data_IF_316879489268
#
_entry.id   IF_316879489268
#
_cell.length_a   1.000
_cell.length_b   1.000
_cell.length_c   1.000
_cell.angle_alpha   90.00
_cell.angle_beta   90.00
_cell.angle_gamma   90.00
#
_symmetry.space_group_name_H-M   'P 1'
#
loop_
_entity.id
_entity.type
_entity.pdbx_description
1 polymer ?
#
# COMPACT_ATOMS: atom_id res chain seq x y z
N UNK A 1 19.22 6.18 20.42
CA UNK A 1 18.13 6.07 20.00
C UNK A 1 18.55 4.45 19.80
N UNK A 2 18.47 3.66 21.11
CA UNK A 2 18.18 2.10 21.50
C UNK A 2 17.34 1.46 20.87
N UNK A 3 17.36 0.40 19.71
CA UNK A 3 16.16 -0.05 19.15
C UNK A 3 16.55 -1.25 20.09
N UNK A 4 15.80 -1.33 21.18
CA UNK A 4 16.17 -2.68 21.75
C UNK A 4 15.19 -3.77 21.94
N UNK A 5 13.87 -3.60 21.39
CA UNK A 5 13.10 -4.35 21.77
C UNK A 5 12.44 -4.78 20.44
N UNK A 6 12.93 -6.02 19.72
CA UNK A 6 12.17 -6.60 18.52
C UNK A 6 10.46 -6.97 18.74
N UNK A 7 10.00 -6.49 17.50
CA UNK A 7 8.77 -6.72 17.20
C UNK A 7 8.08 -8.03 17.32
N UNK A 8 7.84 -7.80 18.69
CA UNK A 8 6.67 -9.02 19.37
C UNK A 8 5.36 -8.80 18.87
N UNK A 9 4.56 -10.14 17.87
CA UNK A 9 3.46 -10.01 17.65
C UNK A 9 1.77 -10.83 18.50
N UNK A 10 2.56 -10.37 19.70
CA UNK A 10 1.59 -10.88 20.50
C UNK A 10 2.10 -10.32 22.00
N UNK A 11 2.07 -8.92 21.87
CA UNK A 11 2.81 -8.07 23.78
C UNK A 11 1.47 -8.44 24.40
N UNK A 12 1.90 -7.92 25.60
CA UNK A 12 1.55 -8.30 26.87
C UNK A 12 -0.08 -7.20 27.16
N UNK A 13 0.58 -5.77 26.25
CA UNK A 13 -0.53 -4.91 25.81
C UNK A 13 -0.71 -4.41 24.82
N UNK A 14 -2.02 -4.51 24.09
CA UNK A 14 -2.20 -4.26 22.95
C UNK A 14 -2.70 -2.96 23.00
N UNK A 15 -2.26 -1.61 21.81
CA UNK A 15 -2.40 -0.24 21.61
C UNK A 15 -3.84 -0.10 21.43
N UNK A 16 -4.59 0.66 21.96
CA UNK A 16 -5.83 1.16 22.14
C UNK A 16 -6.20 1.61 20.49
N UNK A 17 -7.68 1.62 19.94
CA UNK A 17 -7.92 2.21 18.83
C UNK A 17 -8.25 3.87 19.40
N UNK A 18 -7.60 4.63 18.67
CA UNK A 18 -8.38 5.76 19.07
C UNK A 18 -8.92 6.35 17.15
N UNK A 19 -9.78 6.85 16.74
CA UNK A 19 -10.34 7.42 15.80
C UNK A 19 -10.27 8.53 15.11
N UNK A 20 -9.61 8.48 14.08
CA UNK A 20 -9.70 10.05 13.61
C UNK A 20 -10.33 10.15 12.42
N UNK A 21 -11.39 9.43 12.19
CA UNK A 21 -12.83 9.76 11.18
C UNK A 21 -13.44 10.80 11.92
N UNK A 22 -14.08 11.73 11.34
CA UNK A 22 -15.24 12.52 11.39
C UNK A 22 -16.54 11.97 10.87
N UNK A 23 -17.77 12.21 11.54
CA UNK A 23 -18.98 11.68 11.07
C UNK A 23 -19.62 11.13 9.38
N UNK A 24 -19.14 12.08 8.66
CA UNK A 24 -19.22 11.84 7.08
C UNK A 24 -18.41 10.17 6.86
N UNK A 25 -17.25 10.29 7.27
CA UNK A 25 -16.18 9.54 6.83
C UNK A 25 -16.46 7.54 8.17
N UNK A 26 -17.23 7.79 8.93
CA UNK A 26 -17.47 6.92 10.05
C UNK A 26 -19.04 6.05 9.30
N UNK A 27 -19.71 7.33 8.83
CA UNK A 27 -21.24 6.76 7.65
C UNK A 27 -20.65 6.23 6.65
N UNK A 28 -19.84 6.67 6.02
CA UNK A 28 -19.13 5.93 4.67
C UNK A 28 -18.88 4.18 5.26
N UNK A 29 -17.85 4.41 5.98
CA UNK A 29 -17.21 2.72 6.50
C UNK A 29 -18.62 2.19 6.91
N UNK A 30 -19.43 2.47 8.15
CA UNK A 30 -20.56 1.38 8.22
C UNK A 30 -21.30 1.18 6.75
N UNK A 31 -21.79 2.20 5.91
CA UNK A 31 -22.38 1.89 4.82
C UNK A 31 -21.42 0.99 3.79
N UNK A 32 -20.46 1.60 3.45
CA UNK A 32 -19.45 0.63 2.26
C UNK A 32 -18.95 -0.57 2.61
N UNK A 33 -18.31 -0.69 3.91
CA UNK A 33 -17.44 -1.27 4.86
C UNK A 33 -17.84 -1.70 5.77
N UNK A 34 -18.82 -2.19 5.84
CA UNK A 34 -19.72 -2.74 7.43
C UNK A 34 -18.89 -2.44 8.74
N UNK A 35 -18.42 -1.23 8.52
CA UNK A 35 -17.31 -1.11 9.99
C UNK A 35 -18.43 -0.36 10.84
N UNK A 36 -18.84 -1.07 11.93
CA UNK A 36 -19.78 -0.37 13.03
C UNK A 36 -18.66 -0.28 14.30
N UNK A 37 -19.05 0.44 15.70
CA UNK A 37 -18.68 -0.24 16.92
C UNK A 37 -18.44 -1.10 17.35
N UNK A 38 -20.27 -1.74 17.25
CA UNK A 38 -19.73 -3.14 18.08
C UNK A 38 -19.23 -4.37 17.41
N UNK A 39 -18.50 -4.50 15.77
CA UNK A 39 -17.65 -5.29 15.10
C UNK A 39 -16.50 -4.94 15.66
N UNK A 40 -15.87 -3.89 15.62
CA UNK A 40 -14.70 -2.99 14.91
C UNK A 40 -13.57 -3.93 16.07
N UNK A 41 -13.87 -3.70 17.36
CA UNK A 41 -12.92 -4.21 18.29
C UNK A 41 -12.69 -5.87 18.42
N UNK A 42 -13.73 -6.48 18.17
CA UNK A 42 -14.79 -7.94 17.84
C UNK A 42 -13.38 -8.46 16.76
N UNK A 43 -13.29 -7.61 15.40
CA UNK A 43 -12.76 -7.76 14.42
C UNK A 43 -11.26 -7.86 14.35
N UNK A 44 -10.60 -6.74 15.02
CA UNK A 44 -9.52 -6.51 15.16
C UNK A 44 -8.55 -7.78 16.44
N UNK A 45 -9.44 -8.21 17.63
CA UNK A 45 -8.91 -9.01 18.07
C UNK A 45 -8.83 -10.11 17.43
N UNK A 46 -9.48 -10.52 16.44
CA UNK A 46 -10.17 -12.03 16.10
C UNK A 46 -8.23 -11.83 14.44
N UNK A 47 -8.41 -10.79 14.29
CA UNK A 47 -6.85 -10.70 13.31
C UNK A 47 -5.77 -10.67 14.27
N UNK A 48 -6.04 -10.36 15.48
CA UNK A 48 -4.01 -10.30 16.57
C UNK A 48 -4.42 -11.62 16.57
N UNK A 49 -5.76 -12.59 16.93
CA UNK A 49 -5.88 -14.14 17.52
C UNK A 49 -5.07 -14.92 16.30
N UNK A 50 -5.50 -14.62 14.79
CA UNK A 50 -4.97 -15.07 13.68
C UNK A 50 -3.64 -15.13 13.68
N UNK A 51 -2.96 -13.85 13.81
CA UNK A 51 -1.35 -13.44 14.00
C UNK A 51 -0.90 -14.18 15.02
N UNK A 52 -1.11 -14.50 15.86
CA UNK A 52 -0.56 -15.23 17.24
C UNK A 52 -0.50 -16.14 17.07
N UNK A 53 -1.27 -16.85 16.60
CA UNK A 53 -1.23 -18.49 16.40
C UNK A 53 -0.59 -19.19 14.72
N UNK A 54 -0.44 -17.92 13.87
CA UNK A 54 0.33 -18.29 12.88
C UNK A 54 1.23 -19.05 13.05
N UNK A 55 1.43 -20.27 12.70
CA UNK A 55 3.15 -20.79 12.89
C UNK A 55 4.39 -20.31 11.74
N UNK A 56 3.92 -19.72 11.11
CA UNK A 56 4.80 -18.83 9.96
C UNK A 56 5.26 -17.34 10.75
N UNK A 57 4.27 -16.63 10.86
CA UNK A 57 4.05 -15.68 10.98
C UNK A 57 5.11 -15.24 12.50
N UNK A 58 6.31 -14.74 12.40
CA UNK A 58 7.22 -14.55 13.56
C UNK A 58 7.08 -13.19 14.10
N UNK A 59 7.51 -12.64 13.20
CA UNK A 59 7.09 -10.71 13.46
C UNK A 59 6.18 -10.29 12.26
N UNK A 60 4.58 -9.69 13.04
CA UNK A 60 4.25 -8.68 12.62
C UNK A 60 3.29 -7.62 13.41
N UNK A 61 2.97 -6.12 12.77
CA UNK A 61 2.52 -5.31 13.54
C UNK A 61 0.87 -5.22 13.70
N UNK A 62 0.67 -4.94 15.25
CA UNK A 62 -0.62 -5.59 15.35
C UNK A 62 -1.58 -4.24 16.20
N UNK A 63 -1.04 -3.49 16.14
CA UNK A 63 -1.71 -1.65 16.55
C UNK A 63 -2.88 -1.99 15.66
N UNK A 64 -4.13 -0.97 16.05
CA UNK A 64 -5.33 -1.12 15.56
C UNK A 64 -5.52 -0.08 14.03
N UNK A 65 -5.11 0.82 13.72
CA UNK A 65 -4.50 1.27 12.24
C UNK A 65 -4.36 0.82 11.00
N UNK A 66 -3.04 -0.44 11.54
CA UNK A 66 -2.39 -1.56 10.43
C UNK A 66 -3.49 -2.30 10.40
N UNK A 67 -4.01 -3.32 11.64
CA UNK A 67 -4.98 -4.27 11.29
C UNK A 67 -6.39 -3.66 10.83
N UNK A 68 -7.15 -2.61 10.47
CA UNK A 68 -7.81 -1.53 10.20
C UNK A 68 -8.12 -1.50 8.28
N UNK A 69 -6.67 -1.60 8.25
CA UNK A 69 -6.45 -1.48 7.06
C UNK A 69 -6.77 -2.78 5.82
N UNK A 70 -6.61 -4.31 6.47
CA UNK A 70 -7.13 -5.17 5.82
C UNK A 70 -8.46 -5.35 6.01
N UNK A 71 -8.94 -5.01 7.13
CA UNK A 71 -10.25 -5.18 7.26
C UNK A 71 -11.35 -4.20 6.50
N UNK A 72 -10.95 -2.86 6.53
CA UNK A 72 -11.83 -1.70 5.33
C UNK A 72 -11.70 -2.39 4.02
N UNK A 73 -10.59 -3.15 3.93
CA UNK A 73 -9.69 -3.39 2.56
C UNK A 73 -10.75 -4.49 2.20
N UNK A 74 -11.45 -5.50 2.61
CA UNK A 74 -12.33 -6.66 2.76
C UNK A 74 -13.19 -5.97 3.66
N UNK A 75 -14.16 -5.12 3.59
CA UNK A 75 -15.23 -4.64 4.18
C UNK A 75 -15.87 -5.19 5.65
N UNK A 76 -15.10 -5.79 6.35
CA UNK A 76 -14.73 -6.07 7.42
C UNK A 76 -15.28 -8.03 7.52
N UNK A 77 -15.02 -8.29 6.75
CA UNK A 77 -14.43 -10.05 6.23
C UNK A 77 -13.75 -10.12 6.88
N UNK A 78 -13.25 -10.95 8.15
CA UNK A 78 -12.43 -10.98 9.14
C UNK A 78 -11.15 -12.26 8.36
N UNK A 79 -12.00 -13.33 7.44
CA UNK A 79 -11.43 -14.35 6.92
C UNK A 79 -10.45 -14.03 5.88
N UNK A 80 -11.24 -13.12 5.20
CA UNK A 80 -10.36 -12.52 4.10
C UNK A 80 -9.34 -11.44 4.28
N UNK A 81 -9.59 -10.82 5.28
CA UNK A 81 -8.63 -10.02 5.62
C UNK A 81 -7.44 -10.33 6.39
N UNK A 82 -7.43 -11.57 6.99
CA UNK A 82 -6.39 -12.68 7.31
C UNK A 82 -5.78 -13.20 6.16
N UNK A 83 -6.45 -13.94 5.32
CA UNK A 83 -6.23 -14.32 3.58
C UNK A 83 -5.07 -13.01 3.51
N UNK A 84 -5.36 -12.00 3.19
CA UNK A 84 -5.12 -10.85 2.65
C UNK A 84 -3.38 -10.38 3.47
N UNK A 85 -3.59 -9.95 4.80
CA UNK A 85 -2.39 -9.62 5.33
C UNK A 85 -1.27 -11.17 5.42
N UNK A 86 -1.92 -12.70 5.50
CA UNK A 86 -0.94 -13.56 4.88
C UNK A 86 -0.42 -13.74 4.06
N UNK A 87 -1.14 -13.61 2.60
CA UNK A 87 -0.53 -13.26 1.26
C UNK A 87 0.73 -12.14 0.95
N UNK A 88 0.20 -11.38 1.35
CA UNK A 88 0.91 -9.91 1.28
C UNK A 88 2.24 -10.22 2.20
N UNK A 89 2.43 -10.45 3.66
CA UNK A 89 3.45 -11.32 4.68
C UNK A 89 4.55 -12.24 3.18
N UNK A 90 3.88 -12.89 2.90
CA UNK A 90 4.34 -14.26 2.08
C UNK A 90 4.68 -13.55 0.90
N UNK A 91 4.43 -12.75 0.30
CA UNK A 91 5.07 -11.86 -0.85
C UNK A 91 6.52 -11.37 -0.50
N UNK A 92 5.56 -10.45 0.12
CA UNK A 92 7.28 -9.70 1.17
C UNK A 92 8.01 -10.65 1.49
N UNK A 93 8.35 -11.43 1.79
CA UNK A 93 9.14 -12.54 2.38
C UNK A 93 9.58 -12.86 1.00
N UNK A 94 9.23 -13.46 0.08
CA UNK A 94 9.39 -14.47 -0.79
C UNK A 94 10.18 -13.28 -2.19
N UNK A 95 9.77 -11.89 -2.36
CA UNK A 95 10.52 -10.73 -2.80
C UNK A 95 11.99 -10.42 -2.31
N UNK A 96 12.17 -10.28 -1.13
CA UNK A 96 13.05 -10.32 -0.04
C UNK A 96 14.12 -11.44 -0.10
N UNK A 97 13.60 -12.80 -0.50
CA UNK A 97 14.20 -14.16 -0.74
C UNK A 97 15.20 -14.09 -2.03
N UNK A 98 14.56 -13.34 -3.03
CA UNK A 98 14.70 -13.19 -4.49
C UNK A 98 15.57 -12.29 -5.06
N UNK A 99 15.37 -11.38 -4.24
CA UNK A 99 16.01 -9.96 -4.60
C UNK A 99 17.02 -9.62 -3.38
N UNK A 100 17.08 -10.02 -2.97
CA UNK A 100 17.87 -9.20 -1.30
C UNK A 100 17.58 -7.48 -0.46
N UNK A 101 18.70 -6.91 -1.47
CA UNK A 101 18.93 -5.24 -1.02
C UNK A 101 17.91 -4.51 -2.02
N UNK A 102 17.48 -5.26 -3.31
CA UNK A 102 16.25 -4.33 -3.97
C UNK A 102 15.23 -4.30 -3.08
N UNK A 103 14.62 -5.14 -2.63
CA UNK A 103 13.73 -4.82 -1.37
C UNK A 103 13.38 -3.98 -0.43
N UNK A 104 15.03 -3.65 -0.10
CA UNK A 104 15.03 -2.10 0.78
C UNK A 104 14.37 -1.01 0.46
N UNK A 105 13.40 -0.92 1.61
CA UNK A 105 13.31 0.48 1.32
C UNK A 105 13.91 1.78 1.20
N UNK A 106 15.25 2.00 1.69
CA UNK A 106 16.36 3.12 1.57
C UNK A 106 17.64 2.41 0.76
N UNK A 107 17.00 1.76 -0.47
CA UNK A 107 17.73 2.04 -1.63
C UNK A 107 17.89 2.86 -2.51
N UNK A 108 19.25 3.22 -2.92
CA UNK A 108 19.55 4.56 -3.24
C UNK A 108 18.52 4.97 -4.56
N UNK A 109 18.30 3.87 -5.36
CA UNK A 109 17.54 3.97 -5.88
C UNK A 109 16.07 4.47 -6.21
N UNK A 110 15.73 4.18 -4.60
CA UNK A 110 14.85 4.82 -4.20
C UNK A 110 14.50 6.25 -3.92
N UNK A 111 15.45 6.07 -3.06
CA UNK A 111 15.42 7.68 -2.64
C UNK A 111 15.96 8.63 -3.28
N UNK A 112 16.82 8.36 -4.75
CA UNK A 112 17.03 8.95 -5.92
C UNK A 112 15.40 9.41 -6.91
N UNK A 113 14.30 8.32 -6.85
CA UNK A 113 12.89 8.56 -7.32
C UNK A 113 12.18 9.32 -6.25
N UNK A 114 12.52 9.59 -5.02
CA UNK A 114 11.66 10.34 -3.86
C UNK A 114 12.66 11.14 -4.08
N UNK A 115 13.66 11.74 -4.60
CA UNK A 115 14.22 13.45 -4.90
C UNK A 115 13.65 13.90 -6.40
N UNK A 116 13.59 13.12 -7.33
CA UNK A 116 12.79 13.37 -8.66
C UNK A 116 11.43 13.60 -8.70
N UNK A 117 10.40 13.36 -7.23
CA UNK A 117 9.46 13.72 -7.48
C UNK A 117 8.61 12.00 -8.16
N UNK A 118 9.19 11.63 -8.43
CA UNK A 118 8.45 10.10 -9.42
C UNK A 118 7.16 9.50 -8.84
N UNK A 119 6.76 9.68 -7.69
CA UNK A 119 5.42 9.14 -6.71
C UNK A 119 5.40 10.37 -5.97
N UNK A 120 3.99 11.15 -6.22
CA UNK A 120 3.79 12.16 -5.28
C UNK A 120 2.20 11.85 -4.45
N UNK A 121 1.93 11.89 -3.25
CA UNK A 121 0.69 12.31 -2.64
C UNK A 121 0.54 13.93 -3.08
N UNK A 122 -0.75 14.04 -3.27
CA UNK A 122 -1.14 15.12 -3.76
C UNK A 122 -2.42 16.07 -2.73
N UNK A 123 -2.70 14.68 -2.02
CA UNK A 123 -3.79 15.40 -0.74
C UNK A 123 -5.26 14.47 -0.93
N UNK A 124 -6.06 15.64 -0.97
CA UNK A 124 -7.69 14.24 -0.43
C UNK A 124 -8.43 15.21 -1.12
N UNK A 125 -9.47 14.57 -2.51
CA UNK A 125 -9.89 14.96 -4.01
C UNK A 125 -11.34 15.60 -3.09
N UNK A 126 -12.44 16.21 -3.58
CA UNK A 126 -13.64 16.50 -3.03
C UNK A 126 -14.39 15.41 -2.41
N UNK A 127 -13.95 14.24 -3.19
CA UNK A 127 -14.83 13.05 -2.47
C UNK A 127 -13.86 12.50 -1.83
N UNK A 128 -13.21 13.01 -0.96
CA UNK A 128 -12.48 12.55 0.19
C UNK A 128 -10.92 11.84 0.21
N UNK A 129 -10.89 11.27 -1.39
CA UNK A 129 -9.83 10.49 -1.67
C UNK A 129 -8.43 10.72 -1.82
N UNK A 130 -7.44 9.80 -1.55
CA UNK A 130 -6.17 10.26 -1.82
C UNK A 130 -6.14 10.20 -3.32
N UNK A 131 -5.41 11.49 -3.78
CA UNK A 131 -4.62 11.56 -5.39
C UNK A 131 -3.25 11.21 -4.62
N UNK A 132 -2.87 10.51 -5.57
CA UNK A 132 -1.33 10.08 -6.01
C UNK A 132 -0.72 10.50 -7.52
N UNK A 133 0.03 11.24 -7.57
CA UNK A 133 0.31 11.43 -8.62
C UNK A 133 1.75 10.29 -9.11
N UNK A 134 2.21 9.69 -10.37
CA UNK A 134 3.20 9.26 -10.85
C UNK A 134 3.57 9.83 -11.97
N UNK A 135 4.64 9.99 -12.34
CA UNK A 135 5.38 10.95 -13.18
C UNK A 135 6.34 9.78 -13.89
N UNK A 136 6.15 9.04 -14.78
CA UNK A 136 6.93 8.12 -15.60
C UNK A 136 8.24 8.53 -15.76
N UNK A 137 8.20 9.71 -16.77
CA UNK A 137 9.60 10.07 -17.24
C UNK A 137 10.66 10.43 -16.27
N UNK A 138 10.23 10.47 -14.79
CA UNK A 138 10.86 10.79 -14.02
C UNK A 138 11.56 9.51 -13.46
N UNK A 139 11.24 8.50 -13.78
CA UNK A 139 11.83 6.93 -13.43
C UNK A 139 12.62 6.58 -14.73
N UNK A 140 14.05 6.95 -14.59
CA UNK A 140 15.19 6.46 -15.58
C UNK A 140 15.04 4.90 -15.74
N UNK A 141 14.23 3.97 -16.91
CA UNK A 141 14.87 2.92 -16.95
C UNK A 141 16.01 2.32 -17.37
N UNK A 142 17.09 2.88 -17.21
CA UNK A 142 18.42 2.62 -17.14
C UNK A 142 18.66 2.15 -15.89
N UNK A 143 18.68 3.24 -14.81
CA UNK A 143 18.55 3.14 -13.66
C UNK A 143 17.61 2.91 -12.42
N UNK A 144 16.05 2.72 -13.18
CA UNK A 144 15.03 2.10 -12.33
C UNK A 144 14.37 1.10 -12.77
N UNK A 145 14.66 -0.45 -12.06
CA UNK A 145 13.66 -1.29 -12.16
C UNK A 145 12.54 -1.62 -11.71
N UNK A 146 11.49 -2.32 -12.81
CA UNK A 146 10.06 -2.29 -12.37
C UNK A 146 10.41 -2.97 -10.55
N UNK A 147 10.86 -3.52 -10.03
CA UNK A 147 11.15 -3.79 -8.88
C UNK A 147 11.02 -2.62 -7.93
N UNK A 148 12.46 -1.49 -8.22
CA UNK A 148 12.49 -0.42 -7.68
C UNK A 148 10.82 0.00 -7.28
N UNK A 149 10.76 0.55 -9.07
CA UNK A 149 9.33 1.11 -8.74
C UNK A 149 8.06 1.44 -8.38
N UNK A 150 7.73 -0.54 -8.35
CA UNK A 150 7.05 -1.26 -7.22
C UNK A 150 7.35 -0.96 -5.50
N UNK A 151 8.91 -0.95 -5.53
CA UNK A 151 8.89 -1.07 -3.49
C UNK A 151 8.98 0.69 -3.78
N UNK A 152 8.71 1.85 -4.70
CA UNK A 152 8.42 2.91 -4.19
C UNK A 152 7.16 3.32 -3.95
N UNK A 153 6.18 2.63 -4.74
CA UNK A 153 4.64 2.50 -5.06
C UNK A 153 4.37 1.82 -3.42
N UNK A 154 4.66 0.91 -3.10
CA UNK A 154 4.66 0.42 -2.25
C UNK A 154 4.84 0.97 -0.41
N UNK A 155 6.00 1.83 -0.55
CA UNK A 155 6.28 2.95 -0.04
C UNK A 155 5.17 4.04 0.75
N UNK A 156 4.46 4.47 -0.76
CA UNK A 156 4.05 6.15 -0.99
C UNK A 156 2.85 5.19 -0.49
N UNK A 157 2.23 4.31 -0.64
CA UNK A 157 0.72 3.58 -0.76
C UNK A 157 0.66 3.67 1.24
N UNK A 158 1.49 2.69 1.58
CA UNK A 158 1.90 2.30 2.92
C UNK A 158 1.93 3.79 3.91
N UNK A 159 2.38 4.40 3.20
CA UNK A 159 2.13 5.80 3.72
C UNK A 159 0.96 6.63 4.08
N UNK A 160 0.23 6.86 2.67
CA UNK A 160 -1.38 6.93 3.02
C UNK A 160 -2.26 6.12 3.13
N UNK A 161 -1.74 4.58 3.51
CA UNK A 161 -2.63 4.34 4.77
C UNK A 161 -2.26 3.72 6.20
N UNK A 162 -1.29 4.42 6.52
CA UNK A 162 -1.10 5.12 7.87
C UNK A 162 -2.64 6.69 8.24
N UNK A 163 -3.28 6.71 7.47
CA UNK A 163 -4.43 7.72 7.49
C UNK A 163 -5.74 7.19 7.13
N UNK A 164 -6.70 7.28 8.21
CA UNK A 164 -7.72 6.26 8.08
C UNK A 164 -8.77 6.57 6.90
N UNK A 165 -8.82 8.03 6.89
CA UNK A 165 -9.39 8.94 5.59
C UNK A 165 -9.13 8.13 4.13
N UNK A 166 -7.81 7.36 4.07
CA UNK A 166 -7.77 6.82 3.33
C UNK A 166 -8.17 5.29 2.92
N UNK A 167 -8.13 5.04 4.14
CA UNK A 167 -8.43 3.26 4.11
C UNK A 167 -9.84 3.44 3.80
N UNK A 168 -10.70 4.06 4.03
CA UNK A 168 -12.53 4.35 4.12
C UNK A 168 -12.78 4.85 2.60
N UNK A 169 -11.92 5.93 2.24
CA UNK A 169 -12.25 6.23 0.65
C UNK A 169 -11.78 6.17 -0.42
N UNK A 170 -10.32 5.33 -0.17
CA UNK A 170 -9.50 4.85 -0.92
C UNK A 170 -8.67 5.59 -1.68
N UNK A 171 -7.82 5.71 -2.79
CA UNK A 171 -6.78 6.18 -3.83
C UNK A 171 -7.33 6.78 -5.17
N UNK A 172 -6.95 7.39 -5.57
CA UNK A 172 -6.71 8.13 -6.74
C UNK A 172 -5.28 7.97 -7.40
N UNK A 173 -5.01 7.28 -8.62
CA UNK A 173 -3.60 7.39 -8.95
C UNK A 173 -3.43 7.99 -10.34
N UNK A 174 -3.39 9.08 -10.31
CA UNK A 174 -3.04 9.97 -12.18
C UNK A 174 -1.31 9.29 -12.16
N UNK A 175 -1.32 8.80 -13.12
CA UNK A 175 -0.54 8.16 -14.33
C UNK A 175 0.30 9.81 -15.56
N UNK A 176 1.31 10.31 -14.84
CA UNK A 176 1.57 11.38 -15.98
C UNK A 176 2.37 10.33 -17.00
N UNK A 177 2.04 9.95 -18.17
CA UNK A 177 3.30 9.73 -19.26
C UNK A 177 4.15 10.77 -19.91
N UNK A 178 3.92 11.93 -19.90
CA UNK A 178 4.77 12.95 -20.72
C UNK A 178 6.75 12.02 -20.42
N UNK A 179 7.14 12.30 -21.12
CA UNK A 179 8.23 11.81 -21.09
C UNK A 179 8.68 10.05 -21.02
N UNK A 180 7.63 9.82 -20.77
CA UNK A 180 7.82 7.95 -21.18
C UNK A 180 8.24 7.93 -22.83
N UNK A 181 9.03 6.59 -22.61
CA UNK A 181 9.95 5.90 -23.68
C UNK A 181 9.49 4.57 -24.17
N UNK A 182 9.70 3.91 -25.05
CA UNK A 182 9.15 2.65 -25.10
C UNK A 182 9.65 1.29 -24.27
N UNK A 183 10.90 2.18 -23.44
CA UNK A 183 11.39 1.32 -22.87
C UNK A 183 10.52 1.16 -21.70
N UNK A 184 10.01 2.41 -21.01
CA UNK A 184 9.06 2.13 -20.16
C UNK A 184 7.84 1.26 -20.53
N UNK A 185 7.21 0.96 -21.66
CA UNK A 185 6.03 0.29 -21.90
C UNK A 185 6.85 -1.40 -22.01
N UNK A 186 7.91 -2.08 -22.37
CA UNK A 186 8.47 -2.87 -22.30
C UNK A 186 8.61 -3.73 -20.45
N UNK A 187 8.39 -2.74 -19.81
CA UNK A 187 9.00 -2.62 -18.31
C UNK A 187 7.73 -3.34 -17.46
N UNK A 188 6.46 -2.50 -18.01
CA UNK A 188 5.42 -2.96 -16.90
C UNK A 188 4.05 -3.64 -17.99
N UNK A 189 3.89 -3.65 -19.30
CA UNK A 189 3.18 -3.88 -20.06
C UNK A 189 1.81 -3.21 -20.13
N UNK A 190 0.99 -3.23 -21.33
CA UNK A 190 0.16 -1.94 -20.91
C UNK A 190 -1.62 -1.94 -20.24
N UNK A 191 -1.99 -1.78 -18.99
CA UNK A 191 -3.42 -1.39 -18.70
C UNK A 191 -3.93 0.09 -19.06
N UNK A 192 -5.17 0.11 -19.57
CA UNK A 192 -5.53 1.19 -20.03
C UNK A 192 -4.96 2.70 -19.95
N UNK A 193 -5.14 3.51 -20.57
CA UNK A 193 -4.87 4.50 -20.65
C UNK A 193 -5.91 5.81 -20.57
N UNK A 194 -6.14 6.99 -19.66
CA UNK A 194 -6.53 8.01 -20.78
C UNK A 194 -6.08 8.73 -21.47
N UNK A 195 -6.49 8.87 -22.60
CA UNK A 195 -5.65 9.34 -24.10
C UNK A 195 -5.47 11.25 -23.75
N UNK A 196 -6.38 11.63 -22.96
CA UNK A 196 -6.12 13.30 -23.19
C UNK A 196 -6.32 14.01 -21.79
N UNK A 197 -5.53 15.17 -21.57
CA UNK A 197 -6.04 15.80 -20.66
C UNK A 197 -6.94 16.11 -19.91
N UNK A 198 -7.63 16.29 -20.92
CA UNK A 198 -9.26 16.74 -20.59
C UNK A 198 -10.39 16.08 -20.06
N UNK A 199 -10.21 14.44 -20.76
CA UNK A 199 -10.47 13.03 -19.66
C UNK A 199 -9.85 13.24 -18.41
N UNK A 200 -8.65 13.44 -18.30
CA UNK A 200 -8.16 13.10 -16.53
C UNK A 200 -9.14 14.68 -15.69
N UNK A 201 -8.99 15.81 -15.93
CA UNK A 201 -9.72 17.13 -15.78
C UNK A 201 -11.16 16.59 -15.80
N UNK A 202 -11.68 15.36 -16.30
CA UNK A 202 -13.54 15.47 -16.07
C UNK A 202 -13.07 14.31 -14.74
N UNK A 203 -12.34 13.22 -14.19
CA UNK A 203 -12.17 12.40 -13.53
C UNK A 203 -11.44 13.05 -12.44
N UNK A 204 -10.63 14.21 -12.05
CA UNK A 204 -9.94 14.54 -10.61
C UNK A 204 -10.12 15.95 -10.69
N UNK A 205 -10.60 16.71 -9.55
CA UNK A 205 -10.94 18.01 -9.07
C UNK A 205 -9.32 18.90 -9.39
N UNK A 206 -9.52 19.84 -10.73
CA UNK A 206 -8.53 20.88 -10.86
C UNK A 206 -8.02 21.26 -9.88
N UNK A 207 -8.61 21.66 -8.68
CA UNK A 207 -7.70 22.28 -7.34
C UNK A 207 -6.91 21.56 -6.69
N UNK A 208 -6.44 20.36 -7.17
CA UNK A 208 -6.01 19.13 -6.12
C UNK A 208 -4.62 18.82 -7.09
N UNK A 209 -4.91 19.54 -8.37
CA UNK A 209 -3.44 18.97 -9.43
C UNK A 209 -2.31 19.97 -9.20
N UNK A 210 -1.30 19.73 -9.66
CA UNK A 210 -0.44 21.24 -9.55
C UNK A 210 -0.59 21.53 -10.56
N UNK A 211 0.30 22.97 -10.00
CA UNK A 211 -0.22 24.16 -11.73
C UNK A 211 0.62 23.93 -12.89
N UNK A 212 1.50 22.31 -12.91
CA UNK A 212 1.83 21.93 -14.23
C UNK A 212 0.71 21.73 -14.81
N UNK A 213 -0.67 20.86 -14.45
CA UNK A 213 -1.26 20.10 -14.59
C UNK A 213 -2.79 21.19 -14.66
N UNK A 214 -2.82 22.02 -14.49
CA UNK A 214 -3.59 23.08 -14.49
C UNK A 214 -4.46 23.45 -13.32
N UNK A 215 -3.83 22.94 -12.74
CA UNK A 215 -4.25 23.32 -11.19
C UNK A 215 -3.97 24.24 -10.09
N UNK A 216 -3.82 24.56 -9.07
CA UNK A 216 -3.27 25.68 -7.77
C UNK A 216 -2.44 25.27 -6.59
N UNK A 217 -2.18 24.15 -6.90
CA UNK A 217 -0.94 23.51 -5.76
C UNK A 217 0.44 23.67 -6.90
N UNK A 218 1.14 24.33 -5.92
CA UNK A 218 2.22 23.84 -6.70
C UNK A 218 3.22 22.30 -6.25
N UNK A 219 4.29 21.90 -7.57
CA UNK A 219 3.97 20.52 -7.00
C UNK A 219 5.51 20.44 -6.07
N UNK A 220 6.13 21.53 -5.57
CA UNK A 220 6.72 21.48 -4.49
C UNK A 220 6.50 21.30 -3.16
N UNK A 221 4.92 21.99 -3.40
CA UNK A 221 4.39 22.25 -2.38
C UNK A 221 3.57 21.05 -1.77
N UNK A 222 3.59 19.98 -2.81
CA UNK A 222 3.03 18.85 -2.70
C UNK A 222 3.95 17.31 -1.90
N UNK A 223 5.52 18.01 -2.88
CA UNK A 223 6.59 17.05 -2.25
C UNK A 223 6.94 17.61 -0.69
N UNK A 224 6.57 18.57 -0.50
CA UNK A 224 6.64 19.04 1.43
C UNK A 224 5.92 18.88 1.87
N UNK A 225 4.89 18.05 1.88
CA UNK A 225 3.76 17.87 2.12
C UNK A 225 3.71 16.21 2.41
N UNK A 226 4.44 15.53 0.96
CA UNK A 226 4.58 14.07 1.11
C UNK A 226 5.79 13.81 1.98
N UNK A 227 7.06 14.80 1.75
CA UNK A 227 8.19 14.47 3.43
C UNK A 227 7.76 14.53 4.32
N UNK A 228 6.84 15.70 4.71
CA UNK A 228 6.35 15.51 6.04
C UNK A 228 5.88 14.48 6.52
N UNK A 229 4.73 13.95 5.46
CA UNK A 229 3.73 12.62 5.87
C UNK A 229 4.60 11.71 5.84
N UNK A 230 5.88 11.40 5.62
CA UNK A 230 6.87 10.69 5.34
C UNK A 230 7.54 10.44 6.63
N UNK A 231 8.14 11.56 7.21
CA UNK A 231 8.62 11.73 8.52
C UNK A 231 7.95 11.41 9.62
N UNK A 232 6.77 12.03 9.74
CA UNK A 232 5.50 11.67 10.45
C UNK A 232 5.51 9.62 10.83
N UNK A 233 5.33 9.45 9.69
CA UNK A 233 5.47 8.02 9.53
C UNK A 233 6.37 7.03 9.71
N UNK A 234 7.58 7.77 9.60
CA UNK A 234 8.83 6.91 9.48
C UNK A 234 8.93 5.66 10.55
N UNK A 235 8.32 6.03 11.96
CA UNK A 235 8.23 5.05 12.55
C UNK A 235 7.81 3.65 12.53
N UNK A 236 6.71 4.01 11.81
CA UNK A 236 6.35 2.70 11.03
C UNK A 236 6.36 1.94 9.65
N UNK A 237 7.58 2.36 9.25
CA UNK A 237 7.97 1.71 8.17
C UNK A 237 9.31 1.03 8.44
N UNK A 238 9.75 1.54 9.99
CA UNK A 238 10.57 1.05 10.29
C UNK A 238 10.41 -0.49 10.89
N UNK A 239 8.74 -0.39 11.48
CA UNK A 239 8.37 -1.31 12.14
C UNK A 239 7.91 -2.42 10.61
N UNK A 240 7.41 -2.07 9.86
CA UNK A 240 7.13 -2.80 9.00
C UNK A 240 8.49 -3.49 8.57
N UNK A 241 9.75 -3.50 8.15
CA UNK A 241 10.51 -3.48 7.84
C UNK A 241 11.18 -4.76 8.75
N UNK A 242 10.79 -5.34 10.18
CA UNK A 242 11.23 -5.94 10.97
C UNK A 242 10.16 -7.23 10.80
N UNK A 243 8.78 -6.73 9.55
CA UNK A 243 8.28 -8.39 9.22
C UNK A 243 8.97 -9.22 8.87
N UNK A 244 8.18 -11.03 9.55
CA UNK A 244 8.98 -11.57 9.08
C UNK A 244 8.16 -12.86 9.15
N UNK A 245 8.52 -13.75 8.38
CA UNK A 245 7.46 -14.61 7.88
C UNK A 245 8.43 -16.17 7.57
N UNK A 246 8.77 -17.27 8.22
CA UNK A 246 9.19 -18.10 8.50
C UNK A 246 8.69 -19.18 7.42
N UNK A 247 9.11 -19.32 5.78
CA UNK A 247 8.72 -19.43 5.23
C UNK A 247 9.25 -21.12 4.90
N UNK A 248 9.74 -21.78 5.74
CA UNK A 248 10.52 -23.25 5.95
C UNK A 248 9.32 -23.76 6.75
N UNK A 249 8.47 -23.60 7.45
CA UNK A 249 7.53 -24.10 8.13
C UNK A 249 6.43 -24.62 7.71
N UNK A 250 5.84 -25.34 7.64
CA UNK A 250 4.47 -25.96 6.42
C UNK A 250 3.35 -25.01 7.07
N UNK A 251 2.75 -24.35 5.96
CA UNK A 251 1.53 -23.29 6.29
C UNK A 251 0.35 -23.96 6.74
N UNK A 252 -0.79 -23.25 7.95
CA UNK A 252 -1.90 -24.32 7.71
C UNK A 252 -2.55 -24.52 6.93
N UNK A 253 -2.69 -26.35 7.15
CA UNK A 253 -4.02 -26.71 6.47
C UNK A 253 -2.84 -27.16 5.13
N UNK A 254 -1.65 -27.55 4.98
CA UNK A 254 -0.70 -28.38 3.70
C UNK A 254 -0.51 -29.47 4.41
N UNK A 255 -0.76 -30.00 5.51
CA UNK A 255 -0.41 -30.82 5.89
C UNK A 255 -0.53 -32.49 4.95
N UNK A 256 0.20 -32.61 3.89
CA UNK A 256 0.06 -34.03 3.12
C UNK A 256 0.39 -33.59 1.29
N UNK A 257 1.12 -32.04 0.92
CA UNK A 257 1.53 -31.87 -0.33
C UNK A 257 2.92 -32.01 -0.16
N UNK A 258 3.64 -32.95 -0.59
CA UNK A 258 5.57 -32.55 -0.39
C UNK A 258 5.98 -31.87 -1.40
N UNK A 259 6.83 -30.67 -0.71
CA UNK A 259 7.07 -29.93 -1.02
C UNK A 259 8.36 -29.32 -2.12
N UNK A 260 7.63 -30.25 -3.12
CA UNK A 260 8.36 -30.33 -4.45
C UNK A 260 8.63 -29.59 -5.82
N UNK A 261 7.11 -28.45 -5.60
CA UNK A 261 6.60 -28.18 -6.88
C UNK A 261 6.21 -26.71 -6.61
N UNK A 262 6.82 -25.96 -5.75
CA UNK A 262 7.41 -24.53 -5.61
C UNK A 262 7.81 -23.83 -6.00
N UNK A 263 9.20 -24.39 -6.82
CA UNK A 263 10.07 -23.67 -7.70
C UNK A 263 9.85 -23.52 -9.24
N UNK A 264 8.60 -23.14 -9.43
CA UNK A 264 8.29 -22.33 -10.69
C UNK A 264 8.80 -20.77 -10.65
N UNK A 265 9.99 -20.57 -10.78
CA UNK A 265 10.48 -19.08 -10.95
C UNK A 265 10.10 -18.50 -12.16
N UNK A 266 8.11 -17.81 -12.33
CA UNK A 266 8.11 -16.94 -13.21
C UNK A 266 7.32 -15.93 -12.43
N UNK A 267 7.91 -14.62 -12.46
CA UNK A 267 7.00 -13.40 -11.88
C UNK A 267 5.67 -14.39 -11.93
N UNK A 268 4.49 -13.93 -10.98
CA UNK A 268 3.09 -14.31 -11.28
C UNK A 268 2.39 -13.29 -12.16
N UNK A 269 2.69 -13.48 -13.82
CA UNK A 269 1.81 -12.82 -14.30
C UNK A 269 0.72 -12.44 -14.34
N UNK A 270 0.05 -12.94 -13.00
CA UNK A 270 -1.38 -13.06 -12.92
C UNK A 270 -1.96 -13.11 -11.14
N UNK A 271 -0.90 -12.91 -10.50
CA UNK A 271 -1.16 -12.22 -9.30
C UNK A 271 -0.80 -10.64 -9.02
N UNK A 272 -1.40 -9.97 -9.76
CA UNK A 272 -1.81 -8.73 -10.38
C UNK A 272 -2.24 -8.10 -8.45
N UNK A 273 -1.41 -7.14 -8.12
CA UNK A 273 -1.97 -6.70 -6.81
C UNK A 273 -3.53 -6.45 -6.92
N UNK A 274 -4.08 -6.97 -6.56
CA UNK A 274 -5.73 -7.22 -7.19
C UNK A 274 -6.49 -6.09 -6.06
N UNK A 275 -5.83 -4.97 -6.95
CA UNK A 275 -6.87 -3.72 -6.44
C UNK A 275 -8.07 -3.79 -6.93
N UNK A 276 -9.48 -4.02 -6.33
CA UNK A 276 -10.49 -3.97 -7.11
C UNK A 276 -10.86 -2.24 -7.24
N UNK A 277 -10.40 -1.96 -8.76
CA UNK A 277 -10.57 -0.60 -9.51
C UNK A 277 -12.35 -0.72 -9.25
N UNK A 278 -12.93 0.09 -9.48
CA UNK A 278 -14.27 0.61 -9.21
C UNK A 278 -14.50 0.53 -10.59
N UNK A 279 -15.17 -0.42 -11.60
CA UNK A 279 -15.74 -0.30 -12.42
C UNK A 279 -16.48 1.04 -13.22
N UNK A 280 -16.21 1.96 -13.23
CA UNK A 280 -17.01 3.31 -13.88
C UNK A 280 -17.63 3.31 -14.67
N UNK A 281 -19.19 2.87 -14.93
CA UNK A 281 -20.37 1.84 -15.55
C UNK A 281 -20.63 3.64 -16.43
N UNK A 282 -20.41 4.04 -17.20
CA UNK A 282 -20.55 5.54 -17.70
C UNK A 282 -21.73 4.57 -18.36
N UNK A 283 -23.29 5.58 -17.71
CA UNK A 283 -24.31 5.55 -19.11
C UNK A 283 -24.21 6.61 -20.18
#
# INVERSE_FOLDING_TARGET
MHYEDEMDKCPREYAPYRSTLDECDRALAAKELHENEDTRDVSIALVREFIAKHPQIVRCRTDPVFLLRFLRYRKFNVADACATLEGGMTFLMRMRTLYGEEVNTFHPNVQRMLDLDAIVPLGFDRKRRMVILVRVGAMDPKDTTALLQMRLGALVINTCLEYERTQVHGTVWIVDCSGMTMAHVGAWGLSEFHRTNEELRNSVDCSILPTTYGGEQSLKQATDNFRNMFETQTKWFKLEEQFYMDLSVSAPGTSGRSARHSQRNEFPGEESMVGSFRKLTVD
#
